data_IF_456948437372
#
_entry.id   IF_456948437372
#
_cell.length_a   1.000
_cell.length_b   1.000
_cell.length_c   1.000
_cell.angle_alpha   90.00
_cell.angle_beta   90.00
_cell.angle_gamma   90.00
#
_symmetry.space_group_name_H-M   'P 1'
#
loop_
_entity.id
_entity.type
_entity.pdbx_description
1 polymer ?
#
# COMPACT_ATOMS: atom_id res chain seq x y z
N UNK A 1 18.59 27.97 -3.03
CA UNK A 1 18.46 29.02 -3.59
C UNK A 1 18.12 28.21 -5.22
N UNK A 2 16.97 29.11 -5.81
CA UNK A 2 17.26 28.88 -7.42
C UNK A 2 17.89 29.06 -8.61
N UNK A 3 17.96 28.92 -9.57
CA UNK A 3 18.83 28.60 -10.92
C UNK A 3 19.89 29.30 -10.64
N UNK A 4 20.98 28.66 -10.82
CA UNK A 4 22.30 29.61 -11.05
C UNK A 4 22.77 29.27 -12.52
N UNK A 5 21.98 30.45 -13.75
CA UNK A 5 22.33 30.37 -14.91
C UNK A 5 23.61 30.31 -15.29
N UNK A 6 24.09 29.85 -16.18
CA UNK A 6 24.98 30.08 -17.27
C UNK A 6 24.90 29.65 -18.82
N UNK A 7 24.28 30.51 -19.40
CA UNK A 7 25.16 30.22 -20.94
C UNK A 7 25.34 31.54 -21.74
N UNK A 8 26.59 31.87 -21.72
CA UNK A 8 27.31 32.33 -22.87
C UNK A 8 28.93 31.96 -22.95
N UNK A 9 30.07 32.01 -24.06
CA UNK A 9 31.13 31.28 -23.94
C UNK A 9 32.38 32.45 -22.75
N UNK A 10 32.73 31.88 -21.93
CA UNK A 10 33.37 32.38 -20.75
C UNK A 10 34.90 32.73 -20.73
N UNK A 11 35.26 33.31 -20.89
CA UNK A 11 37.03 33.71 -20.35
C UNK A 11 38.01 32.56 -19.73
N UNK A 12 39.06 32.57 -20.07
CA UNK A 12 39.81 31.43 -19.35
C UNK A 12 39.76 31.85 -17.26
N UNK A 13 39.45 33.08 -16.91
CA UNK A 13 39.70 32.92 -15.46
C UNK A 13 38.34 32.54 -14.75
N UNK A 14 37.31 33.19 -15.82
CA UNK A 14 35.65 32.57 -15.49
C UNK A 14 35.39 31.03 -15.66
N UNK A 15 36.18 30.27 -16.35
CA UNK A 15 35.72 29.23 -16.60
C UNK A 15 36.88 28.43 -15.15
N UNK A 16 37.40 28.69 -14.67
CA UNK A 16 38.13 28.51 -13.04
C UNK A 16 37.03 28.58 -12.00
N UNK A 17 36.64 30.02 -12.02
CA UNK A 17 35.46 30.07 -11.09
C UNK A 17 34.51 29.41 -11.05
N UNK A 18 33.64 29.09 -12.88
CA UNK A 18 32.64 28.21 -12.42
C UNK A 18 33.04 26.72 -12.08
N UNK A 19 34.59 26.19 -12.75
CA UNK A 19 34.38 25.06 -11.76
C UNK A 19 34.77 24.86 -10.45
N UNK A 20 35.44 25.28 -9.61
CA UNK A 20 34.87 25.25 -8.53
C UNK A 20 33.62 25.57 -7.62
N UNK A 21 32.64 26.46 -8.36
CA UNK A 21 31.06 26.66 -7.84
C UNK A 21 30.34 24.80 -8.21
N UNK A 22 31.13 24.66 -9.69
CA UNK A 22 30.16 23.25 -9.91
C UNK A 22 31.02 22.23 -9.08
N UNK A 23 32.84 22.19 -8.27
CA UNK A 23 32.78 20.83 -7.19
C UNK A 23 31.65 21.65 -6.09
N UNK A 24 31.76 22.55 -6.15
CA UNK A 24 30.93 22.85 -4.27
C UNK A 24 29.48 22.74 -4.69
N UNK A 25 29.00 22.84 -5.60
CA UNK A 25 27.45 22.19 -6.29
C UNK A 25 27.33 20.76 -6.39
N UNK A 26 28.33 19.91 -7.11
CA UNK A 26 28.19 18.75 -6.80
C UNK A 26 28.42 17.88 -5.35
N UNK A 27 29.22 18.32 -4.78
CA UNK A 27 28.95 18.08 -3.05
C UNK A 27 27.70 18.57 -2.42
N UNK A 28 27.04 19.54 -2.58
CA UNK A 28 26.06 19.78 -1.98
C UNK A 28 24.98 19.19 -2.84
N UNK A 29 24.89 18.30 -3.70
CA UNK A 29 23.54 17.42 -4.43
C UNK A 29 23.70 15.81 -3.79
N UNK A 30 25.19 15.87 -2.89
CA UNK A 30 25.42 14.69 -3.21
C UNK A 30 24.62 14.65 -1.44
N UNK A 31 25.14 15.84 -0.62
CA UNK A 31 24.45 16.22 0.79
C UNK A 31 22.74 16.32 0.19
N UNK A 32 22.64 16.84 0.17
CA UNK A 32 21.14 17.12 -0.43
C UNK A 32 20.07 15.89 -0.61
N UNK A 33 20.47 14.97 -1.47
CA UNK A 33 19.83 13.94 -2.14
C UNK A 33 20.12 12.88 -0.71
N UNK A 34 21.33 12.71 -0.29
CA UNK A 34 21.46 11.59 1.31
C UNK A 34 20.23 12.50 2.02
N UNK A 35 20.28 13.38 2.34
CA UNK A 35 19.10 13.98 3.61
C UNK A 35 17.70 13.66 2.94
N UNK A 36 17.77 13.71 1.65
CA UNK A 36 16.37 13.79 0.90
C UNK A 36 15.79 12.06 1.07
N UNK A 37 17.03 10.79 1.09
CA UNK A 37 16.91 9.03 1.08
C UNK A 37 16.44 9.41 2.36
N UNK A 38 16.78 10.00 3.60
CA UNK A 38 16.73 10.00 4.52
C UNK A 38 15.50 9.97 5.60
N UNK A 39 15.35 11.37 4.86
CA UNK A 39 13.89 11.88 4.86
C UNK A 39 12.33 11.60 4.48
N UNK A 40 12.88 10.62 3.10
CA UNK A 40 12.16 9.70 2.75
C UNK A 40 11.68 8.61 3.26
N UNK A 41 12.74 7.58 4.21
CA UNK A 41 13.09 6.59 4.34
C UNK A 41 12.00 6.50 6.06
N UNK A 42 12.44 7.69 6.71
CA UNK A 42 11.67 7.80 7.56
C UNK A 42 9.97 7.82 7.92
N UNK A 43 9.86 8.78 6.70
CA UNK A 43 8.45 9.03 5.88
C UNK A 43 7.70 7.67 5.77
N UNK A 44 8.46 6.99 5.54
CA UNK A 44 8.16 5.64 4.50
C UNK A 44 7.48 4.61 5.82
N UNK A 45 8.37 4.81 6.83
CA UNK A 45 8.33 4.09 7.91
C UNK A 45 6.99 4.95 8.99
N UNK A 46 6.78 5.90 8.96
CA UNK A 46 5.75 6.54 9.64
C UNK A 46 4.50 6.45 8.81
N UNK A 47 4.43 6.43 7.68
CA UNK A 47 3.33 5.80 6.69
C UNK A 47 2.76 4.42 6.79
N UNK A 48 3.32 3.51 6.99
CA UNK A 48 3.89 2.15 6.97
C UNK A 48 3.26 1.71 8.36
N UNK A 49 3.77 2.52 9.80
CA UNK A 49 3.05 2.66 10.89
C UNK A 49 1.62 2.92 10.91
N UNK A 50 1.06 3.95 10.25
CA UNK A 50 -0.01 4.13 10.33
C UNK A 50 -1.10 3.78 9.13
N UNK A 51 -0.99 2.85 8.30
CA UNK A 51 -1.22 1.81 7.78
C UNK A 51 -1.37 0.61 8.57
N UNK A 52 -0.92 0.15 9.71
CA UNK A 52 -0.68 -0.76 10.15
C UNK A 52 -1.85 -0.81 11.43
N UNK A 53 -1.83 0.64 11.98
CA UNK A 53 -2.80 1.08 13.21
C UNK A 53 -4.43 1.33 11.90
N UNK A 54 -4.58 1.28 10.79
CA UNK A 54 -5.60 1.62 10.39
C UNK A 54 -6.23 0.52 9.68
N UNK A 55 -5.46 -0.65 9.57
CA UNK A 55 -5.90 -1.88 9.43
C UNK A 55 -6.24 -2.94 10.69
N UNK A 56 -5.56 -2.39 11.79
CA UNK A 56 -5.79 -3.19 13.30
C UNK A 56 -7.16 -2.71 13.85
N UNK A 57 -7.32 -1.12 13.50
CA UNK A 57 -8.60 -0.37 13.95
C UNK A 57 -10.07 -0.67 13.47
N UNK A 58 -9.77 -1.27 11.85
CA UNK A 58 -10.68 -1.76 11.05
C UNK A 58 -11.11 -3.01 11.41
N UNK A 59 -10.63 -3.70 11.81
CA UNK A 59 -10.64 -5.08 12.35
C UNK A 59 -11.51 -5.52 13.66
N UNK A 60 -10.93 -4.35 14.32
CA UNK A 60 -11.59 -3.85 16.09
C UNK A 60 -12.85 -3.38 15.31
N UNK A 61 -12.99 -2.40 14.27
CA UNK A 61 -14.34 -2.39 14.06
C UNK A 61 -15.56 -3.56 13.81
N UNK A 62 -15.02 -4.14 12.82
CA UNK A 62 -15.14 -5.16 12.14
C UNK A 62 -15.70 -6.46 13.36
N UNK A 63 -14.96 -6.77 14.39
CA UNK A 63 -15.45 -7.37 15.64
C UNK A 63 -16.70 -6.74 16.54
N UNK A 64 -16.46 -5.51 16.28
CA UNK A 64 -17.31 -4.64 16.91
C UNK A 64 -18.79 -4.40 16.71
N UNK A 65 -18.63 -4.04 15.32
CA UNK A 65 -20.34 -3.24 15.11
C UNK A 65 -20.86 -4.71 14.02
N UNK A 66 -19.98 -5.10 13.51
CA UNK A 66 -20.24 -5.94 11.67
C UNK A 66 -20.36 -6.00 10.54
N UNK A 67 -20.28 -6.27 9.78
CA UNK A 67 -20.27 -5.89 8.16
C UNK A 67 -21.27 -4.99 7.78
N UNK A 68 -21.18 -3.78 6.67
CA UNK A 68 -19.65 -3.44 6.28
C UNK A 68 -19.68 -1.90 6.95
N UNK A 69 -18.33 -1.75 7.50
CA UNK A 69 -17.82 -0.70 8.12
C UNK A 69 -16.91 0.23 6.93
N UNK A 70 -17.46 1.97 6.81
CA UNK A 70 -16.52 2.84 6.07
C UNK A 70 -16.07 3.58 6.88
N UNK A 71 -14.78 4.31 6.76
CA UNK A 71 -13.59 3.50 5.62
C UNK A 71 -12.86 2.42 5.72
N UNK A 72 -12.75 1.74 4.81
CA UNK A 72 -11.73 0.53 5.27
C UNK A 72 -10.18 0.71 4.54
N UNK A 73 -8.98 0.09 4.84
CA UNK A 73 -8.14 0.66 4.27
C UNK A 73 -8.18 0.12 2.58
N UNK A 74 -7.72 0.65 1.74
CA UNK A 74 -7.05 -0.04 0.34
C UNK A 74 -6.26 -0.88 0.49
N UNK A 75 -6.02 -1.64 -0.31
CA UNK A 75 -5.61 -2.51 -0.98
C UNK A 75 -3.72 -2.49 -0.99
N UNK A 76 -3.37 -1.18 -1.20
CA UNK A 76 -1.66 -0.87 -1.19
C UNK A 76 -1.80 -0.38 0.49
N UNK A 77 -2.66 0.18 1.47
CA UNK A 77 -2.41 0.34 2.66
C UNK A 77 -2.49 -0.85 3.57
N UNK A 78 -3.76 -2.00 3.14
CA UNK A 78 -3.36 -3.17 3.79
C UNK A 78 -1.98 -3.57 3.83
N UNK A 79 -1.81 -3.82 2.88
CA UNK A 79 -0.22 -4.97 2.02
C UNK A 79 0.75 -3.83 2.77
N UNK A 80 0.95 -2.37 2.83
CA UNK A 80 1.89 -1.90 3.46
C UNK A 80 1.75 -1.63 4.76
N UNK A 81 0.84 -1.73 5.54
CA UNK A 81 0.44 -2.27 7.03
C UNK A 81 0.78 -3.79 7.69
N UNK A 82 1.66 -4.98 6.66
CA UNK A 82 1.81 -5.67 7.13
C UNK A 82 0.49 -6.76 6.87
N UNK A 83 -0.65 -6.43 6.49
CA UNK A 83 -2.02 -6.88 6.54
C UNK A 83 -2.21 -7.70 4.84
N UNK A 84 -1.53 -8.81 4.18
CA UNK A 84 -1.71 -9.21 2.94
C UNK A 84 -3.24 -10.02 2.38
N UNK A 85 -3.58 -10.59 3.76
CA UNK A 85 -4.18 -11.65 3.80
C UNK A 85 -6.18 -10.68 3.93
N UNK A 86 -7.13 -11.10 3.60
CA UNK A 86 -8.44 -10.51 3.20
C UNK A 86 -8.69 -12.07 3.89
N UNK A 87 -9.08 -12.65 5.02
CA UNK A 87 -10.74 -13.55 5.13
C UNK A 87 -11.43 -13.29 4.67
N UNK A 88 -12.28 -14.24 4.08
CA UNK A 88 -13.98 -13.96 3.45
C UNK A 88 -14.36 -15.29 3.74
N UNK A 89 -15.93 -15.27 3.80
CA UNK A 89 -17.06 -16.06 3.60
C UNK A 89 -17.97 -15.98 2.17
N UNK A 90 -18.02 -17.13 1.31
CA UNK A 90 -19.59 -16.93 0.86
C UNK A 90 -20.59 -16.63 1.63
N UNK A 91 -21.34 -15.65 0.79
CA UNK A 91 -22.53 -15.36 1.58
C UNK A 91 -23.58 -16.45 1.46
N UNK A 92 -23.58 -16.84 0.60
CA UNK A 92 -24.61 -18.00 -0.33
C UNK A 92 -23.92 -19.79 0.63
N UNK A 93 -22.76 -19.98 0.28
CA UNK A 93 -22.53 -21.48 0.93
C UNK A 93 -21.28 -21.30 1.88
N UNK A 94 -21.35 -20.46 2.79
CA UNK A 94 -20.41 -20.28 3.89
C UNK A 94 -19.16 -20.75 3.98
N UNK A 95 -18.39 -20.85 2.88
CA UNK A 95 -17.49 -21.81 2.37
C UNK A 95 -16.14 -20.59 2.75
N UNK A 96 -15.41 -20.81 3.51
CA UNK A 96 -14.27 -20.03 4.33
C UNK A 96 -13.04 -19.59 2.85
N UNK A 97 -12.36 -18.59 2.99
CA UNK A 97 -11.54 -18.25 2.07
C UNK A 97 -10.76 -17.57 2.50
N UNK A 98 -9.21 -17.56 1.87
CA UNK A 98 -8.34 -16.48 1.76
C UNK A 98 -7.69 -15.64 0.82
N UNK A 99 -7.87 -14.80 0.82
CA UNK A 99 -7.14 -13.80 -0.58
C UNK A 99 -6.13 -13.09 -0.33
N UNK A 100 -4.88 -13.06 -1.12
CA UNK A 100 -3.60 -12.44 -1.07
C UNK A 100 -4.00 -11.35 -1.80
N UNK A 101 -4.15 -10.44 -0.88
CA UNK A 101 -4.23 -8.57 -1.44
C UNK A 101 -3.12 -8.17 -2.41
N UNK A 102 -2.30 -8.75 -2.09
CA UNK A 102 -0.55 -8.59 -2.74
C UNK A 102 -0.76 -9.34 -4.02
N UNK A 103 -1.42 -10.30 -4.41
CA UNK A 103 -1.25 -11.09 -6.20
C UNK A 103 -2.91 -10.90 -6.60
N UNK A 104 -3.74 -10.21 -5.64
CA UNK A 104 -5.49 -9.64 -6.53
C UNK A 104 -4.90 -8.47 -7.55
N UNK A 105 -5.84 -9.01 -8.58
CA UNK A 105 -5.78 -8.18 -9.65
C UNK A 105 -6.69 -6.92 -9.88
N UNK A 106 -6.59 -5.83 -8.83
CA UNK A 106 -6.91 -4.80 -8.57
C UNK A 106 -6.16 -3.48 -9.27
N UNK A 107 -6.80 -2.25 -9.09
CA UNK A 107 -6.34 -1.33 -8.80
C UNK A 107 -5.60 -1.23 -6.76
N UNK A 108 -4.21 -0.68 -6.75
CA UNK A 108 -3.88 -0.66 -5.49
C UNK A 108 -4.99 -0.10 -4.43
N UNK A 109 -5.62 1.27 -4.86
CA UNK A 109 -6.32 2.15 -4.21
C UNK A 109 -7.63 1.88 -4.03
N UNK A 110 -7.91 0.77 -4.42
CA UNK A 110 -9.04 0.15 -4.18
C UNK A 110 -9.27 -0.12 -2.81
N UNK A 111 -10.38 0.24 -2.27
CA UNK A 111 -11.16 -0.22 -0.81
C UNK A 111 -11.67 -1.73 -0.48
N UNK A 112 -10.86 -1.82 0.64
CA UNK A 112 -10.94 -3.29 0.79
C UNK A 112 -12.90 -3.80 1.14
N UNK A 113 -13.94 -2.96 1.50
CA UNK A 113 -15.15 -3.10 1.50
C UNK A 113 -15.51 -3.21 0.03
N UNK A 114 -14.84 -2.74 -1.19
CA UNK A 114 -15.39 -3.09 -2.45
C UNK A 114 -15.41 -4.15 -2.91
N UNK A 115 -14.25 -5.26 -2.57
CA UNK A 115 -13.90 -6.37 -2.56
C UNK A 115 -14.84 -7.57 -2.58
N UNK A 116 -15.94 -6.76 -1.84
CA UNK A 116 -17.21 -7.88 -1.34
C UNK A 116 -17.76 -8.07 -2.57
N UNK A 117 -17.94 -7.18 -3.32
CA UNK A 117 -18.55 -7.30 -4.44
C UNK A 117 -18.31 -7.86 -6.03
N UNK A 118 -16.49 -7.96 -5.82
CA UNK A 118 -15.40 -8.32 -6.92
C UNK A 118 -15.49 -9.71 -7.10
N UNK A 119 -15.45 -10.18 -5.61
CA UNK A 119 -15.00 -11.90 -5.51
C UNK A 119 -16.01 -12.92 -5.54
N UNK A 120 -15.89 -13.75 -5.89
CA UNK A 120 -16.68 -14.87 -7.00
C UNK A 120 -16.29 -16.53 -6.02
N UNK A 121 -17.15 -17.30 -5.45
CA UNK A 121 -16.78 -18.15 -4.83
C UNK A 121 -16.60 -19.30 -6.15
N UNK A 122 -16.03 -20.23 -6.15
CA UNK A 122 -15.93 -21.18 -7.68
C UNK A 122 -16.59 -21.74 -6.72
N UNK A 123 -17.31 -22.34 -6.09
CA UNK A 123 -17.88 -23.62 -5.75
C UNK A 123 -19.81 -23.06 -6.16
N UNK A 124 -20.02 -22.05 -5.72
CA UNK A 124 -21.12 -21.25 -6.67
C UNK A 124 -21.38 -20.80 -7.62
N UNK A 125 -19.70 -20.55 -8.54
CA UNK A 125 -19.50 -19.71 -9.78
C UNK A 125 -19.97 -21.77 -10.91
N UNK A 126 -19.21 -22.61 -10.13
CA UNK A 126 -19.63 -24.01 -10.35
C UNK A 126 -21.19 -24.25 -10.73
N UNK A 127 -21.82 -23.47 -9.60
CA UNK A 127 -23.40 -23.67 -10.02
C UNK A 127 -24.14 -22.69 -10.64
N UNK A 128 -23.40 -22.32 -11.11
CA UNK A 128 -23.83 -20.96 -11.51
C UNK A 128 -24.69 -19.67 -10.91
N UNK A 129 -24.03 -19.31 -10.17
CA UNK A 129 -24.20 -18.55 -8.98
C UNK A 129 -23.41 -17.50 -8.56
N UNK A 130 -23.89 -16.51 -8.14
CA UNK A 130 -22.52 -15.33 -8.11
C UNK A 130 -22.82 -14.31 -6.86
N UNK A 131 -22.78 -15.28 -5.26
CA UNK A 131 -22.86 -14.28 -4.47
C UNK A 131 -21.89 -13.55 -4.46
N UNK A 132 -21.79 -12.27 -3.26
CA UNK A 132 -21.33 -11.57 -3.39
C UNK A 132 -20.70 -11.89 -1.80
N UNK A 133 -18.98 -11.14 -1.66
CA UNK A 133 -18.32 -11.87 -0.52
C UNK A 133 -18.89 -11.66 0.87
N UNK A 134 -19.29 -12.24 2.07
CA UNK A 134 -18.91 -11.41 3.30
C UNK A 134 -17.64 -11.57 3.76
N UNK A 135 -16.90 -10.28 3.93
CA UNK A 135 -15.57 -9.84 4.53
C UNK A 135 -15.60 -10.14 6.06
N UNK A 136 -14.50 -10.70 6.81
CA UNK A 136 -14.41 -11.22 7.69
C UNK A 136 -13.52 -10.34 8.59
N UNK A 137 -12.15 -10.20 8.23
CA UNK A 137 -10.71 -9.45 8.84
C UNK A 137 -9.84 -9.39 7.99
N UNK A 138 -8.75 -8.48 8.07
CA UNK A 138 -7.46 -8.91 7.18
C UNK A 138 -6.46 -8.73 8.47
N UNK A 139 -5.55 -10.23 7.96
CA UNK A 139 -4.47 -10.58 8.77
C UNK A 139 -2.70 -10.43 7.97
N UNK A 140 -2.18 -11.06 8.90
CA UNK A 140 -0.51 -10.65 8.73
C UNK A 140 -0.38 -12.40 7.72
N UNK A 141 -1.40 -13.35 7.75
CA UNK A 141 -1.02 -14.56 6.87
C UNK A 141 -2.12 -15.44 6.71
N UNK A 142 -2.08 -16.13 5.61
CA UNK A 142 -3.15 -16.61 5.91
C UNK A 142 -3.87 -17.56 6.99
N UNK A 143 -5.12 -17.53 7.16
CA UNK A 143 -5.55 -18.51 8.53
C UNK A 143 -5.84 -19.53 8.03
N UNK A 144 -5.00 -20.73 8.58
CA UNK A 144 -5.20 -22.28 8.45
C UNK A 144 -7.19 -22.56 8.28
N UNK A 145 -7.62 -22.35 7.18
CA UNK A 145 -9.44 -22.74 6.79
C UNK A 145 -8.90 -24.29 7.55
N UNK A 146 -10.44 -24.08 8.62
CA UNK A 146 -10.84 -25.56 9.48
C UNK A 146 -10.78 -26.24 8.51
N UNK A 147 -10.19 -27.18 8.22
CA UNK A 147 -10.69 -28.57 6.82
C UNK A 147 -11.56 -29.02 8.40
N UNK A 148 -12.77 -28.39 8.69
CA UNK A 148 -13.46 -29.85 10.26
C UNK A 148 -14.08 -30.83 8.58
N UNK A 149 -13.93 -32.00 8.76
CA UNK A 149 -13.96 -33.40 8.61
C UNK A 149 -15.37 -33.66 8.53
#
# INVERSE_FOLDING_TARGET
>A
MAPKYHPTPLSGGDRKALNKELRQARGMTRILAAQSDEMRSKGDALIKQADRLLCESWNERMWADGEPIDPSPTVDQAVNGGFPWLEIECSRCKTPNNIDLAALRCPPTTFVHDLASKLRCEKCRKAGKRPSATLLQLGERPRQLRTDT
#
